data_IF_880610567231
#
_entry.id   IF_880610567231
#
_cell.length_a   1.000
_cell.length_b   1.000
_cell.length_c   1.000
_cell.angle_alpha   90.00
_cell.angle_beta   90.00
_cell.angle_gamma   90.00
#
_symmetry.space_group_name_H-M   'P 1'
#
loop_
_entity.id
_entity.type
_entity.pdbx_description
1 polymer ?
#
# COMPACT_ATOMS: atom_id res chain seq x y z
N UNK A 1 10.38 -15.77 16.22
CA UNK A 1 9.28 -14.56 16.09
C UNK A 1 8.15 -15.26 15.38
N UNK A 2 7.10 -15.27 16.08
CA UNK A 2 5.41 -15.54 14.89
C UNK A 2 5.69 -15.01 14.02
N UNK A 3 5.34 -15.36 12.51
CA UNK A 3 5.33 -14.70 11.39
C UNK A 3 4.08 -13.81 11.57
N UNK A 4 3.96 -13.21 10.67
CA UNK A 4 3.05 -11.93 10.11
C UNK A 4 1.63 -12.44 9.99
N UNK A 5 0.38 -12.25 10.60
CA UNK A 5 -0.69 -12.91 9.93
C UNK A 5 -0.89 -11.84 8.53
N UNK A 6 -1.15 -12.65 7.45
CA UNK A 6 -2.11 -11.91 6.97
C UNK A 6 -3.25 -12.54 6.75
N UNK A 7 -4.27 -11.68 6.21
CA UNK A 7 -5.82 -11.61 5.99
C UNK A 7 -6.00 -11.44 4.30
N UNK A 8 -6.74 -11.60 3.77
CA UNK A 8 -7.20 -11.85 2.56
C UNK A 8 -7.46 -10.12 2.06
N UNK A 9 -8.09 -9.72 3.23
CA UNK A 9 -8.07 -7.86 2.83
C UNK A 9 -6.43 -7.16 2.63
N UNK A 10 -5.85 -8.07 3.28
CA UNK A 10 -4.15 -7.28 3.21
C UNK A 10 -3.23 -7.65 1.79
N UNK A 11 -3.86 -9.44 1.57
CA UNK A 11 -3.08 -9.72 0.86
C UNK A 11 -4.07 -8.80 -0.71
N UNK A 12 -4.81 -8.97 -0.92
CA UNK A 12 -5.41 -7.53 -1.91
C UNK A 12 -5.17 -6.22 -2.07
N UNK A 13 -5.27 -5.52 -0.46
CA UNK A 13 -4.62 -4.38 -0.79
C UNK A 13 -2.82 -4.63 -1.62
N UNK A 14 -2.04 -5.46 -1.05
CA UNK A 14 -0.93 -5.30 -1.14
C UNK A 14 -0.47 -5.23 -2.26
N UNK A 15 -1.40 -6.10 -3.22
CA UNK A 15 -1.41 -6.70 -4.49
C UNK A 15 -1.43 -5.36 -5.33
N UNK A 16 -2.66 -4.58 -4.58
CA UNK A 16 -3.18 -3.25 -5.55
C UNK A 16 -2.14 -2.26 -5.35
N UNK A 17 -1.36 -1.88 -4.16
CA UNK A 17 -0.10 -1.31 -3.87
C UNK A 17 1.05 -1.42 -5.08
N UNK A 18 1.11 -2.76 -5.44
CA UNK A 18 2.22 -3.62 -6.13
C UNK A 18 2.42 -3.50 -7.66
N UNK A 19 0.72 -3.51 -7.64
CA UNK A 19 0.59 -3.44 -9.55
C UNK A 19 0.26 -2.15 -10.01
N UNK A 20 -0.12 -0.82 -8.80
CA UNK A 20 -0.14 0.49 -9.11
C UNK A 20 1.47 0.96 -9.62
N UNK A 21 2.13 0.69 -8.76
CA UNK A 21 3.99 1.10 -9.25
C UNK A 21 3.94 0.19 -10.46
N UNK A 22 3.86 -1.16 -10.97
CA UNK A 22 4.07 -1.68 -12.08
C UNK A 22 4.99 -2.62 -11.39
N UNK A 23 5.32 -2.99 -10.35
CA UNK A 23 6.36 -3.83 -9.70
C UNK A 23 7.50 -2.92 -9.32
N UNK A 24 7.76 -1.95 -9.53
CA UNK A 24 8.98 -0.93 -9.40
C UNK A 24 9.15 -0.62 -7.88
N UNK A 25 10.24 -0.46 -7.59
CA UNK A 25 10.60 0.06 -5.52
C UNK A 25 9.92 2.22 -6.23
N UNK A 26 9.46 2.32 -5.05
CA UNK A 26 9.07 3.92 -5.38
C UNK A 26 10.51 4.71 -5.08
N UNK A 27 10.97 4.28 -4.70
CA UNK A 27 12.40 5.05 -3.38
C UNK A 27 13.44 4.83 -4.80
N UNK A 28 13.62 3.28 -4.99
CA UNK A 28 15.37 3.12 -5.94
C UNK A 28 14.98 2.60 -7.31
N UNK A 29 13.92 2.96 -7.71
CA UNK A 29 13.35 2.40 -9.02
C UNK A 29 13.72 1.29 -9.90
N UNK A 30 13.84 0.67 -8.62
CA UNK A 30 14.89 -1.01 -9.02
C UNK A 30 13.24 -1.81 -9.41
N UNK A 31 13.18 -2.66 -11.06
CA UNK A 31 11.95 -3.46 -11.31
C UNK A 31 12.07 -4.66 -9.94
N UNK A 32 10.78 -4.98 -10.11
CA UNK A 32 10.87 -6.56 -9.25
C UNK A 32 9.77 -7.43 -10.38
N UNK A 33 10.35 -8.70 -10.26
CA UNK A 33 9.29 -9.91 -11.14
C UNK A 33 7.82 -9.53 -10.09
N UNK A 34 6.89 -9.94 -10.69
CA UNK A 34 5.41 -9.71 -9.92
C UNK A 34 5.50 -11.16 -9.10
N UNK A 35 4.91 -10.77 -8.38
CA UNK A 35 4.24 -11.69 -6.69
C UNK A 35 5.97 -11.87 -5.92
N UNK A 36 6.99 -11.34 -6.66
CA UNK A 36 7.86 -11.78 -5.79
C UNK A 36 8.01 -11.15 -4.20
N UNK A 37 8.82 -12.06 -3.41
CA UNK A 37 8.96 -11.75 -1.86
C UNK A 37 9.65 -10.42 -1.81
N UNK A 38 10.87 -9.63 -2.88
CA UNK A 38 11.78 -8.89 -2.70
C UNK A 38 10.91 -6.92 -2.99
N UNK A 39 9.62 -7.29 -3.22
CA UNK A 39 8.82 -5.84 -3.29
C UNK A 39 7.34 -5.90 -2.15
N UNK A 40 8.15 -4.55 -1.31
CA UNK A 40 6.51 -4.84 -0.11
C UNK A 40 5.69 -3.95 -0.54
N UNK A 41 4.73 -3.95 0.05
CA UNK A 41 3.77 -3.22 0.74
C UNK A 41 4.39 -2.43 2.05
N UNK A 42 4.56 -1.12 2.07
CA UNK A 42 5.12 -0.58 2.88
C UNK A 42 3.93 0.56 3.68
N UNK A 43 3.88 0.33 4.83
CA UNK A 43 3.00 1.07 4.92
C UNK A 43 3.44 2.30 6.08
N UNK A 44 2.99 3.67 5.86
CA UNK A 44 3.32 4.84 6.25
C UNK A 44 3.15 4.97 7.79
N UNK A 45 1.62 4.92 8.37
CA UNK A 45 1.31 4.23 9.50
C UNK A 45 0.81 2.84 9.99
N UNK A 46 1.70 2.29 10.64
CA UNK A 46 1.52 0.95 11.15
C UNK A 46 0.14 0.16 10.56
N UNK A 47 -0.16 -0.84 10.28
CA UNK A 47 -1.11 -1.94 9.90
C UNK A 47 -1.69 -2.17 11.29
N UNK A 48 -1.63 -1.69 12.53
CA UNK A 48 -2.33 -2.04 13.30
C UNK A 48 -3.88 -0.43 13.22
N UNK A 49 -3.45 0.56 13.01
CA UNK A 49 -4.18 1.57 12.49
C UNK A 49 -5.35 1.18 11.83
N UNK A 50 -6.45 0.72 11.99
CA UNK A 50 -7.54 0.04 11.30
C UNK A 50 -8.02 1.14 10.11
N UNK A 51 -8.26 2.19 10.68
CA UNK A 51 -8.63 3.43 9.68
C UNK A 51 -8.08 3.92 8.33
N UNK A 52 -6.79 3.96 8.35
CA UNK A 52 -5.60 3.65 7.07
C UNK A 52 -4.90 2.18 6.79
N UNK A 53 -5.02 1.47 7.58
CA UNK A 53 -4.61 0.17 7.03
C UNK A 53 -4.93 -0.49 5.13
N UNK A 54 -5.89 -0.32 4.38
CA UNK A 54 -5.67 -0.11 3.59
C UNK A 54 -6.43 0.91 2.73
N UNK A 55 -5.94 2.10 2.85
CA UNK A 55 -6.03 3.43 2.69
C UNK A 55 -4.74 3.64 1.72
N UNK A 56 -4.56 3.75 0.68
CA UNK A 56 -3.61 3.90 -1.13
C UNK A 56 -2.93 4.97 -0.53
N UNK A 57 -3.09 5.67 -0.06
CA UNK A 57 -2.24 6.77 0.65
C UNK A 57 -1.45 6.70 1.68
N UNK A 58 -1.91 5.46 2.71
CA UNK A 58 -1.10 5.17 3.73
C UNK A 58 -0.11 4.03 3.43
N UNK A 59 -0.12 3.91 1.96
CA UNK A 59 1.08 2.58 1.27
C UNK A 59 1.77 2.93 0.41
N UNK A 60 3.21 2.57 0.03
CA UNK A 60 3.37 2.21 -1.13
C UNK A 60 4.01 1.21 -1.62
N UNK A 61 4.98 1.00 -2.82
CA UNK A 61 6.16 -0.43 -2.80
C UNK A 61 7.08 0.12 -2.90
N UNK A 62 7.74 -0.65 -1.92
CA UNK A 62 9.01 -0.32 -1.32
C UNK A 62 9.85 -1.81 -1.90
N UNK A 63 11.05 -2.05 -1.87
CA UNK A 63 12.06 -3.05 -2.22
C UNK A 63 12.37 -3.58 -0.36
N UNK A 64 12.67 -4.86 -0.15
CA UNK A 64 12.76 -5.12 1.31
C UNK A 64 14.39 -4.02 1.90
N UNK A 65 15.25 -3.69 1.32
CA UNK A 65 16.41 -2.57 1.33
C UNK A 65 15.67 -1.48 1.96
N UNK A 66 15.14 -0.20 0.77
CA UNK A 66 14.41 0.48 1.25
C UNK A 66 13.25 0.49 2.12
N UNK A 67 12.51 -0.21 2.30
CA UNK A 67 11.51 -0.65 3.42
C UNK A 67 12.39 -0.50 4.96
N UNK A 68 13.21 -1.46 4.89
CA UNK A 68 13.70 -1.29 6.08
C UNK A 68 15.11 -0.40 6.72
N UNK A 69 15.47 0.62 5.37
CA UNK A 69 16.39 1.73 6.08
C UNK A 69 14.74 2.45 6.33
N UNK A 70 13.98 2.86 5.50
CA UNK A 70 13.20 4.15 5.89
C UNK A 70 11.76 3.85 7.10
N UNK A 71 11.78 2.73 7.28
CA UNK A 71 11.70 2.12 8.68
C UNK A 71 12.34 2.29 9.90
N UNK A 72 13.71 2.10 9.68
CA UNK A 72 14.81 2.55 10.63
C UNK A 72 14.81 3.61 11.20
N UNK A 73 14.36 5.01 10.09
CA UNK A 73 14.27 6.39 10.40
C UNK A 73 13.12 7.10 10.07
N UNK A 74 12.07 6.98 11.06
CA UNK A 74 11.34 8.07 10.92
C UNK A 74 11.40 9.01 10.73
N UNK A 75 12.20 10.08 10.28
CA UNK A 75 12.73 11.35 10.14
C UNK A 75 12.39 11.10 8.47
N UNK A 76 13.66 10.41 7.82
CA UNK A 76 13.79 9.93 6.32
C UNK A 76 12.08 9.39 5.69
N UNK A 77 11.72 8.33 6.53
CA UNK A 77 10.34 8.62 5.93
C UNK A 77 9.50 9.36 6.05
N UNK A 78 8.83 10.19 6.93
CA UNK A 78 8.56 11.10 7.16
C UNK A 78 8.74 12.34 5.92
N UNK A 79 9.93 12.83 5.62
CA UNK A 79 10.28 13.60 4.70
C UNK A 79 10.26 12.69 3.22
N UNK A 80 10.42 11.44 3.08
CA UNK A 80 9.80 10.78 2.31
C UNK A 80 8.24 10.59 1.49
N UNK A 81 7.67 10.49 2.64
CA UNK A 81 6.21 10.74 2.43
C UNK A 81 5.21 11.63 2.44
N UNK A 82 6.19 13.06 2.54
CA UNK A 82 5.68 14.24 1.94
C UNK A 82 6.33 14.71 0.94
N UNK A 83 7.44 14.39 0.60
CA UNK A 83 7.68 14.61 -1.42
C UNK A 83 6.80 13.56 -1.98
N UNK A 84 6.37 12.15 -1.46
CA UNK A 84 5.55 11.37 -2.14
C UNK A 84 3.95 11.89 -2.26
N UNK A 85 3.58 11.88 -1.08
CA UNK A 85 2.20 12.62 -1.29
C UNK A 85 1.77 14.08 -1.40
N UNK A 86 2.06 15.16 -1.22
CA UNK A 86 2.70 16.05 0.16
C UNK A 86 1.49 16.16 0.97
N UNK A 87 1.97 17.80 1.40
CA UNK A 87 1.04 17.61 2.90
C UNK A 87 -0.12 17.78 3.37
N UNK A 88 -1.04 18.10 1.53
CA UNK A 88 -2.40 17.88 1.78
C UNK A 88 -3.22 16.27 2.17
N UNK A 89 -2.58 15.57 1.30
CA UNK A 89 -3.15 14.19 1.35
C UNK A 89 -2.30 13.60 2.85
N UNK A 90 -1.02 13.82 3.16
CA UNK A 90 -0.66 13.51 4.19
C UNK A 90 -1.14 14.08 5.83
N UNK A 91 -1.41 15.03 5.49
CA UNK A 91 -2.14 15.46 6.96
C UNK A 91 -4.01 15.04 6.69
N UNK A 92 -4.69 14.56 5.77
CA UNK A 92 -6.11 13.62 5.36
C UNK A 92 -5.39 12.00 6.50
N UNK A 93 -4.29 11.55 5.97
CA UNK A 93 -4.20 10.26 6.41
C UNK A 93 -3.58 10.03 7.86
N UNK A 94 -2.92 11.21 8.24
CA UNK A 94 -2.57 11.65 9.62
C UNK A 94 -3.97 11.34 10.15
N UNK A 95 -4.90 12.05 10.27
CA UNK A 95 -6.29 12.73 10.98
C UNK A 95 -6.73 11.24 10.76
N UNK A 96 -6.83 10.32 9.84
CA UNK A 96 -7.69 9.29 9.20
C UNK A 96 -6.94 7.95 10.55
N UNK A 97 -5.42 8.37 10.53
CA UNK A 97 -4.75 7.18 11.47
C UNK A 97 -4.84 7.33 12.98
N UNK A 98 -5.29 8.72 13.15
CA UNK A 98 -5.79 8.82 15.21
C UNK A 98 -6.89 8.85 15.12
N UNK A 99 -7.71 8.41 14.18
CA UNK A 99 -9.02 7.71 14.25
C UNK A 99 -9.41 6.08 14.65
N UNK A 100 -10.55 5.64 15.76
CA UNK A 100 -10.57 4.30 16.07
C UNK A 100 -11.62 3.94 15.83
N UNK A 101 -11.44 3.19 14.48
CA UNK A 101 -12.37 2.35 13.42
C UNK A 101 -12.25 0.89 13.74
N UNK A 102 -13.73 0.60 14.24
CA UNK A 102 -13.99 -0.82 14.39
C UNK A 102 -14.14 -1.25 13.48
N UNK A 103 -13.98 -1.94 12.49
CA UNK A 103 -14.01 -2.67 10.62
C UNK A 103 -14.70 -4.14 11.59
N UNK A 104 -15.62 -4.56 11.25
CA UNK A 104 -15.74 -6.10 11.55
C UNK A 104 -15.63 -7.29 10.52
N UNK A 105 -15.49 -8.38 10.71
CA UNK A 105 -14.72 -9.42 9.72
C UNK A 105 -16.03 -9.86 8.88
N UNK A 106 -17.01 -8.82 8.58
CA UNK A 106 -17.72 -9.57 7.48
C UNK A 106 -17.57 -8.33 6.54
N UNK A 107 -17.25 -7.21 7.11
CA UNK A 107 -16.76 -5.92 6.25
C UNK A 107 -15.12 -6.04 6.00
N UNK A 108 -14.46 -6.45 6.66
CA UNK A 108 -13.11 -7.31 5.77
C UNK A 108 -13.20 -8.12 4.60
N UNK A 109 -14.36 -8.51 4.46
CA UNK A 109 -14.50 -9.41 3.43
C UNK A 109 -14.36 -8.64 1.93
N UNK A 110 -15.54 -7.46 2.60
CA UNK A 110 -15.78 -6.90 1.57
C UNK A 110 -15.12 -6.24 0.81
N UNK A 111 -13.80 -5.52 1.93
CA UNK A 111 -12.69 -5.03 1.28
C UNK A 111 -11.65 -5.57 0.66
N UNK A 112 -11.57 -7.26 0.93
CA UNK A 112 -10.73 -7.81 0.64
C UNK A 112 -11.63 -8.25 -1.24
N UNK A 113 -12.51 -8.13 -1.23
CA UNK A 113 -13.10 -8.10 -2.62
C UNK A 113 -13.22 -7.36 -3.40
N UNK A 114 -13.41 -6.18 -2.85
CA UNK A 114 -12.86 -4.59 -3.15
C UNK A 114 -11.56 -4.61 -3.67
N UNK A 115 -10.50 -4.58 -3.16
CA UNK A 115 -9.23 -4.64 -3.60
C UNK A 115 -9.01 -6.07 -4.39
N UNK A 116 -9.55 -6.84 -4.42
CA UNK A 116 -9.44 -7.77 -5.66
C UNK A 116 -9.89 -7.50 -6.98
N UNK A 117 -10.91 -6.95 -7.60
CA UNK A 117 -11.66 -5.88 -8.38
C UNK A 117 -10.69 -4.94 -8.73
N UNK A 118 -10.26 -3.98 -8.11
CA UNK A 118 -9.36 -3.33 -8.45
C UNK A 118 -8.27 -4.08 -9.00
N UNK A 119 -7.07 -4.89 -8.20
CA UNK A 119 -6.12 -5.37 -8.93
C UNK A 119 -6.51 -5.93 -10.32
N UNK A 120 -7.99 -6.72 -10.57
CA UNK A 120 -7.95 -7.60 -11.88
C UNK A 120 -8.27 -6.67 -12.62
N UNK A 121 -9.06 -5.67 -12.39
CA UNK A 121 -8.72 -3.90 -13.09
C UNK A 121 -7.72 -3.64 -13.86
N UNK A 122 -6.43 -3.52 -12.98
CA UNK A 122 -5.34 -2.82 -13.67
C UNK A 122 -4.22 -3.83 -14.10
N UNK A 123 -4.56 -5.19 -13.71
CA UNK A 123 -4.54 -6.35 -14.93
C UNK A 123 -4.77 -6.16 -16.17
N UNK A 124 -6.18 -5.85 -16.33
CA UNK A 124 -6.67 -5.53 -17.57
C UNK A 124 -5.99 -4.32 -18.30
N UNK A 125 -5.54 -3.25 -17.60
CA UNK A 125 -5.23 -1.82 -18.09
C UNK A 125 -3.81 -2.00 -18.15
N UNK A 126 -2.89 -2.92 -17.99
CA UNK A 126 -1.73 -3.75 -18.00
C UNK A 126 -2.02 -4.46 -19.54
N UNK A 127 -2.79 -5.35 -19.42
CA UNK A 127 -2.63 -6.04 -21.01
C UNK A 127 -3.17 -5.34 -22.25
N UNK A 128 -4.10 -4.30 -21.90
CA UNK A 128 -4.53 -3.28 -22.97
C UNK A 128 -2.81 -2.05 -23.13
N UNK A 129 -1.81 -2.26 -22.96
CA UNK A 129 -0.67 -1.36 -23.04
C UNK A 129 -0.03 -0.01 -21.57
N UNK A 130 -1.41 -0.04 -20.78
CA UNK A 130 -1.11 1.03 -19.80
C UNK A 130 0.31 0.80 -18.79
N UNK A 131 0.63 1.58 -19.33
CA UNK A 131 2.73 1.92 -18.64
C UNK A 131 2.01 2.79 -17.43
N UNK A 132 3.55 2.79 -16.57
CA UNK A 132 3.90 3.78 -15.76
C UNK A 132 2.82 3.32 -14.29
N UNK A 133 2.05 4.54 -13.54
CA UNK A 133 1.74 4.39 -12.14
C UNK A 133 -0.07 4.59 -12.85
N UNK A 134 -0.69 3.29 -12.35
CA UNK A 134 -1.99 3.13 -12.15
C UNK A 134 -2.48 3.21 -11.11
N UNK A 135 -3.40 4.45 -10.80
CA UNK A 135 -4.10 4.60 -9.41
C UNK A 135 -5.34 4.31 -9.46
N UNK A 136 -5.57 3.83 -8.02
CA UNK A 136 -7.00 3.22 -7.20
C UNK A 136 -7.71 3.47 -6.44
N UNK A 137 -9.11 4.07 -5.98
CA UNK A 137 -9.74 4.47 -4.78
C UNK A 137 -9.54 3.64 -3.83
N UNK A 138 -9.58 3.92 -2.92
CA UNK A 138 -9.52 3.50 -1.13
C UNK A 138 -10.81 3.22 -0.92
N UNK A 139 -11.27 2.02 -0.03
CA UNK A 139 -12.25 1.56 -0.34
C UNK A 139 -13.34 2.46 0.76
N UNK A 140 -12.31 3.49 1.30
CA UNK A 140 -12.93 4.18 2.36
C UNK A 140 -12.12 5.49 1.99
#
# INVERSE_FOLDING_TARGET
MAGIKLKPADTWFSKCIRERAGWICEVCNKQYEENSQGLHCSHFWSRRHRATRWDADNAAAHCFGCHQRLGGNPIEFADWIEQHLGEARMEIVRGKAMSIVKIPKSEEKDIAKYYREEYERMRKLRAEGVTGRIEFESYF
#
